data_IF_844316425967
#
_entry.id   IF_844316425967
#
_cell.length_a   1.000
_cell.length_b   1.000
_cell.length_c   1.000
_cell.angle_alpha   90.00
_cell.angle_beta   90.00
_cell.angle_gamma   90.00
#
_symmetry.space_group_name_H-M   'P 1'
#
loop_
_entity.id
_entity.type
_entity.pdbx_description
1 polymer ?
#
# COMPACT_ATOMS: atom_id res chain seq x y z
N UNK A 1 10.94 -15.67 5.02
CA UNK A 1 11.49 -14.21 4.80
C UNK A 1 12.12 -14.07 3.56
N UNK A 2 13.38 -15.04 2.94
CA UNK A 2 14.19 -15.39 1.82
C UNK A 2 13.42 -15.05 0.61
N UNK A 3 12.08 -15.37 0.86
CA UNK A 3 11.50 -15.50 -0.80
C UNK A 3 10.51 -13.84 -1.41
N UNK A 4 10.10 -13.52 -0.26
CA UNK A 4 9.77 -11.79 -0.61
C UNK A 4 10.88 -10.83 -0.81
N UNK A 5 12.51 -11.45 -0.83
CA UNK A 5 13.55 -10.17 -0.45
C UNK A 5 13.89 -11.09 -2.24
N UNK A 6 13.71 -11.95 -2.91
CA UNK A 6 14.25 -12.60 -3.80
C UNK A 6 13.43 -12.09 -4.92
N UNK A 7 11.66 -12.16 -4.65
CA UNK A 7 10.87 -11.53 -5.46
C UNK A 7 10.80 -10.36 -5.84
N UNK A 8 11.49 -9.22 -4.49
CA UNK A 8 11.53 -8.05 -4.87
C UNK A 8 13.09 -7.83 -5.27
N UNK A 9 14.26 -8.60 -5.40
CA UNK A 9 14.80 -7.89 -6.09
C UNK A 9 14.78 -8.58 -7.38
N UNK A 10 14.00 -9.32 -8.06
CA UNK A 10 13.74 -9.73 -8.87
C UNK A 10 12.63 -8.57 -9.61
N UNK A 11 11.38 -8.10 -8.76
CA UNK A 11 10.27 -7.57 -9.31
C UNK A 11 10.37 -6.38 -8.01
N UNK A 12 11.90 -5.59 -8.46
CA UNK A 12 11.78 -3.81 -7.33
C UNK A 12 9.88 -3.14 -7.49
N UNK A 13 9.28 -3.19 -8.34
CA UNK A 13 8.28 -2.58 -8.54
C UNK A 13 7.05 -3.00 -8.04
N UNK A 14 7.12 -4.40 -7.27
CA UNK A 14 6.55 -5.11 -6.70
C UNK A 14 5.31 -4.54 -5.25
N UNK A 15 4.51 -4.26 -4.98
CA UNK A 15 3.66 -3.75 -3.98
C UNK A 15 3.43 -5.08 -3.01
N UNK A 16 3.20 -4.87 -1.98
CA UNK A 16 2.50 -6.02 -0.54
C UNK A 16 1.13 -6.80 -1.51
N UNK A 17 0.75 -5.75 -2.34
CA UNK A 17 -0.40 -6.88 -3.31
C UNK A 17 0.20 -7.64 -4.30
N UNK A 18 1.10 -7.59 -4.85
CA UNK A 18 1.55 -8.10 -5.93
C UNK A 18 2.49 -9.45 -5.65
N UNK A 19 3.27 -9.19 -4.62
CA UNK A 19 3.86 -10.33 -3.42
C UNK A 19 2.90 -11.04 -2.88
N UNK A 20 1.78 -11.00 -2.14
CA UNK A 20 0.85 -11.61 -1.76
C UNK A 20 0.17 -12.62 -2.89
N UNK A 21 -0.21 -12.08 -4.12
CA UNK A 21 -0.37 -12.86 -4.94
C UNK A 21 0.32 -13.71 -5.72
N UNK A 22 1.80 -13.30 -5.37
CA UNK A 22 2.74 -14.43 -6.36
C UNK A 22 2.97 -15.10 -4.85
N UNK A 23 2.92 -15.31 -4.18
CA UNK A 23 3.38 -16.08 -3.21
C UNK A 23 2.05 -17.11 -2.89
N UNK A 24 1.05 -16.67 -3.05
CA UNK A 24 -0.70 -17.64 -3.10
C UNK A 24 -0.71 -18.68 -4.54
N UNK A 25 0.03 -18.25 -5.30
CA UNK A 25 0.53 -18.77 -6.44
C UNK A 25 1.77 -19.96 -6.19
N UNK A 26 2.58 -19.70 -5.19
CA UNK A 26 3.40 -20.50 -4.46
C UNK A 26 2.61 -21.99 -3.85
N UNK A 27 1.59 -21.83 -3.63
CA UNK A 27 0.62 -22.58 -2.84
C UNK A 27 1.06 -22.36 -0.96
N UNK A 28 1.43 -21.03 -0.66
CA UNK A 28 1.51 -20.40 0.19
C UNK A 28 0.23 -19.32 0.68
N UNK A 29 -0.45 -19.61 1.35
CA UNK A 29 -1.35 -18.44 2.14
C UNK A 29 -0.32 -17.72 2.88
N UNK A 30 -0.43 -16.93 2.47
CA UNK A 30 0.10 -15.67 3.71
C UNK A 30 -0.92 -14.25 3.41
N UNK A 31 -1.50 -14.07 4.40
CA UNK A 31 -1.74 -12.56 4.79
C UNK A 31 -1.30 -11.22 4.05
N UNK A 32 -1.77 -10.37 3.31
CA UNK A 32 -1.19 -9.20 2.78
C UNK A 32 -0.67 -8.22 4.08
N UNK A 33 -1.38 -8.64 5.50
CA UNK A 33 -0.91 -8.30 6.68
C UNK A 33 0.68 -8.14 7.05
N UNK A 34 0.81 -9.62 6.62
CA UNK A 34 2.19 -10.55 7.02
C UNK A 34 3.13 -9.80 6.25
N UNK A 35 2.89 -9.93 5.09
CA UNK A 35 3.67 -9.44 3.73
C UNK A 35 4.21 -8.20 3.77
N UNK A 36 3.08 -6.91 4.27
CA UNK A 36 3.32 -5.45 4.62
C UNK A 36 4.14 -5.62 5.39
N UNK A 37 4.51 -6.24 6.55
CA UNK A 37 5.12 -5.66 7.91
C UNK A 37 6.59 -6.10 7.66
N UNK A 38 6.59 -7.41 6.83
CA UNK A 38 8.29 -8.23 6.53
C UNK A 38 8.54 -6.86 5.30
N UNK A 39 7.98 -6.05 4.67
CA UNK A 39 8.62 -5.81 3.87
C UNK A 39 9.18 -4.33 4.57
N UNK A 40 8.37 -3.83 5.43
CA UNK A 40 8.79 -2.58 6.61
C UNK A 40 9.61 -3.05 7.33
N UNK A 41 9.72 -4.55 7.64
CA UNK A 41 11.26 -4.77 8.44
C UNK A 41 12.28 -4.46 7.80
N UNK A 42 12.37 -4.95 6.31
CA UNK A 42 13.10 -5.23 5.29
C UNK A 42 13.52 -3.73 4.81
N UNK A 43 12.93 -2.68 5.46
CA UNK A 43 13.17 -1.57 4.54
C UNK A 43 12.54 -1.09 3.28
N UNK A 44 12.09 -2.04 2.92
CA UNK A 44 11.28 -2.16 1.19
C UNK A 44 10.23 -1.58 0.58
N UNK A 45 10.46 -0.62 0.35
CA UNK A 45 9.50 0.61 -0.12
C UNK A 45 9.06 0.15 -1.54
N UNK A 46 7.82 -0.35 -1.55
CA UNK A 46 7.75 -0.66 -3.31
C UNK A 46 7.76 0.76 -3.83
N UNK A 47 8.07 0.59 -5.28
CA UNK A 47 8.35 2.47 -5.87
C UNK A 47 7.06 1.96 -6.91
N UNK A 48 5.81 1.56 -6.02
CA UNK A 48 4.32 1.63 -6.97
C UNK A 48 4.14 3.05 -6.33
N UNK A 49 3.41 3.53 -7.64
CA UNK A 49 2.86 5.01 -7.34
C UNK A 49 1.88 5.01 -6.46
N UNK A 50 1.35 5.43 -5.28
CA UNK A 50 1.02 5.36 -4.25
C UNK A 50 -0.67 5.58 -5.10
N UNK A 51 -1.62 5.10 -5.13
CA UNK A 51 -2.70 5.65 -6.15
C UNK A 51 -3.24 6.61 -4.99
N UNK A 52 -3.21 8.04 -6.01
CA UNK A 52 -3.77 9.03 -5.59
C UNK A 52 -5.40 9.23 -5.33
N UNK A 53 -5.42 8.59 -4.21
CA UNK A 53 -6.71 8.34 -3.91
C UNK A 53 -7.54 10.21 -3.95
N UNK A 54 -7.58 10.41 -5.21
CA UNK A 54 -8.27 11.71 -5.44
C UNK A 54 -8.70 12.50 -4.36
N UNK A 55 -8.20 13.42 -3.99
CA UNK A 55 -8.43 14.19 -2.85
C UNK A 55 -9.53 13.92 -2.56
N UNK A 56 -10.08 13.63 -1.09
CA UNK A 56 -11.50 13.70 -0.67
C UNK A 56 -12.17 15.07 -1.38
N UNK A 57 -12.92 15.41 -2.51
CA UNK A 57 -13.49 16.78 -2.69
C UNK A 57 -13.66 17.49 -1.54
N UNK A 58 -13.36 18.28 -1.28
CA UNK A 58 -13.55 18.65 0.24
C UNK A 58 -14.96 19.96 0.15
N UNK A 59 -15.87 19.39 -1.20
CA UNK A 59 -17.29 20.04 -1.39
C UNK A 59 -18.07 20.62 0.12
N UNK A 60 -17.10 21.76 0.42
CA UNK A 60 -17.42 22.29 1.46
C UNK A 60 -18.60 23.28 0.84
N UNK A 61 -19.79 22.63 1.63
CA UNK A 61 -20.69 24.27 2.05
C UNK A 61 -20.86 24.24 3.22
N UNK A 62 -20.12 25.31 3.70
CA UNK A 62 -20.26 25.89 5.23
C UNK A 62 -20.92 26.53 4.93
N UNK A 63 -22.01 26.68 5.82
CA UNK A 63 -22.82 28.40 5.13
C UNK A 63 -22.09 29.32 6.33
N UNK A 64 -21.62 30.12 6.06
CA UNK A 64 -21.38 31.17 6.31
C UNK A 64 -22.50 32.10 7.50
N UNK A 65 -22.49 31.79 8.92
CA UNK A 65 -23.80 32.29 9.84
C UNK A 65 -22.67 33.44 10.12
N UNK A 66 -22.29 34.09 9.91
CA UNK A 66 -21.73 35.68 10.37
C UNK A 66 -23.05 35.94 11.51
N UNK A 67 -22.65 36.05 12.51
CA UNK A 67 -22.92 36.79 13.74
C UNK A 67 -22.16 37.86 13.58
N UNK A 68 -22.71 38.91 13.90
CA UNK A 68 -21.82 40.06 14.82
C UNK A 68 -21.44 41.60 13.97
N UNK A 69 -22.72 42.36 13.54
CA UNK A 69 -22.06 43.62 13.41
C UNK A 69 -23.75 44.29 13.85
#
# INVERSE_FOLDING_TARGET
MRLIDQEYTRHPFYGSRKIRDWLERQRREVDRKRVRRLMGRMGLVSAAPKPNASRVAPAHKIHPICCGA
#
